data_IF_260802111128
#
_entry.id   IF_260802111128
#
_cell.length_a   1.000
_cell.length_b   1.000
_cell.length_c   1.000
_cell.angle_alpha   90.00
_cell.angle_beta   90.00
_cell.angle_gamma   90.00
#
_symmetry.space_group_name_H-M   'P 1'
#
loop_
_entity.id
_entity.type
_entity.pdbx_description
1 polymer ?
#
# COMPACT_ATOMS: atom_id res chain seq x y z
N UNK A 1 -13.90 15.67 3.26
CA UNK A 1 -12.95 16.37 2.69
C UNK A 1 -12.07 15.10 1.97
N UNK A 2 -12.28 15.93 0.22
CA UNK A 2 -11.30 14.54 -0.57
C UNK A 2 -9.93 14.20 -0.47
N UNK A 3 -9.90 13.26 0.45
CA UNK A 3 -8.15 12.97 0.55
C UNK A 3 -7.45 12.19 -0.36
N UNK A 4 -7.79 11.81 -1.44
CA UNK A 4 -7.15 11.57 -2.71
C UNK A 4 -8.34 12.34 -3.78
N UNK A 5 -7.92 13.30 -4.89
CA UNK A 5 -7.61 14.02 -6.25
C UNK A 5 -7.32 13.84 -7.38
N UNK A 6 -8.03 13.07 -8.70
CA UNK A 6 -7.44 12.62 -9.79
C UNK A 6 -8.32 13.63 -10.68
N UNK A 7 -6.95 14.90 -11.11
CA UNK A 7 -7.68 15.44 -12.24
C UNK A 7 -7.08 14.95 -13.52
N UNK A 8 -7.40 14.29 -14.68
CA UNK A 8 -7.22 13.99 -16.12
C UNK A 8 -5.93 13.60 -16.01
N UNK A 9 -5.65 12.58 -15.16
CA UNK A 9 -4.41 11.68 -15.13
C UNK A 9 -4.29 10.67 -16.48
N UNK A 10 -3.08 10.82 -17.41
CA UNK A 10 -2.87 10.40 -18.10
C UNK A 10 -1.16 9.68 -18.14
N UNK A 11 -1.30 9.05 -18.62
CA UNK A 11 0.47 8.16 -18.09
C UNK A 11 0.55 7.30 -19.33
N UNK A 12 2.01 7.23 -19.65
CA UNK A 12 2.00 6.18 -20.90
C UNK A 12 3.93 6.14 -20.31
N UNK A 13 4.13 4.71 -20.01
CA UNK A 13 5.42 4.21 -20.16
C UNK A 13 6.92 4.69 -21.02
N UNK A 14 7.78 4.33 -21.09
CA UNK A 14 8.56 4.60 -21.92
C UNK A 14 8.92 3.55 -22.65
N UNK A 15 8.86 4.26 -24.20
CA UNK A 15 9.10 3.08 -25.02
C UNK A 15 7.62 2.63 -25.61
N UNK A 16 6.76 2.40 -24.87
CA UNK A 16 5.11 2.10 -25.63
C UNK A 16 4.59 3.45 -26.18
N UNK A 17 3.44 2.68 -26.68
CA UNK A 17 2.49 4.11 -27.96
C UNK A 17 1.57 4.04 -27.03
N UNK A 18 0.54 3.15 -26.43
CA UNK A 18 -0.43 3.21 -25.86
C UNK A 18 -0.49 3.52 -24.24
N UNK A 19 -1.38 4.25 -23.84
CA UNK A 19 -1.83 5.05 -22.75
C UNK A 19 -2.24 3.95 -21.72
N UNK A 20 -1.55 4.28 -20.49
CA UNK A 20 -1.92 2.95 -19.43
C UNK A 20 -2.97 3.70 -18.62
N UNK A 21 -3.01 5.22 -18.53
CA UNK A 21 -4.45 5.75 -17.78
C UNK A 21 -4.25 6.70 -19.13
N UNK A 22 -5.81 7.08 -19.59
CA UNK A 22 -5.81 8.27 -20.27
C UNK A 22 -7.37 9.10 -19.64
N UNK A 23 -7.07 10.26 -19.08
CA UNK A 23 -8.20 11.33 -18.82
C UNK A 23 -8.96 10.56 -17.46
N UNK A 24 -8.19 9.90 -16.14
CA UNK A 24 -9.19 9.58 -15.35
C UNK A 24 -9.10 10.64 -14.18
N UNK A 25 -10.44 11.19 -13.89
CA UNK A 25 -10.78 11.64 -13.24
C UNK A 25 -11.73 11.56 -12.24
N UNK A 26 -11.51 11.37 -10.88
CA UNK A 26 -12.21 10.72 -10.04
C UNK A 26 -11.44 11.27 -7.93
N UNK A 27 -12.33 11.61 -7.33
CA UNK A 27 -11.89 12.03 -5.73
C UNK A 27 -12.14 10.22 -4.52
N UNK A 28 -11.67 10.70 -3.75
CA UNK A 28 -11.95 9.81 -2.52
C UNK A 28 -11.91 10.38 -0.93
N UNK A 29 -13.59 10.58 -0.77
CA UNK A 29 -13.39 11.14 0.80
C UNK A 29 -12.51 10.31 2.21
N UNK A 30 -12.33 10.83 2.95
CA UNK A 30 -11.54 10.20 3.92
C UNK A 30 -12.23 8.87 4.52
N UNK A 31 -11.73 8.05 4.83
CA UNK A 31 -12.15 6.92 5.27
C UNK A 31 -13.69 6.01 4.31
N UNK A 32 -13.27 6.29 3.18
CA UNK A 32 -14.25 5.51 2.36
C UNK A 32 -13.30 4.03 2.05
N UNK A 33 -13.76 2.99 1.68
CA UNK A 33 -13.27 1.66 0.96
C UNK A 33 -13.79 1.87 -0.36
N UNK A 34 -12.64 1.75 -1.54
CA UNK A 34 -12.87 1.83 -2.82
C UNK A 34 -12.41 0.61 -3.24
N UNK A 35 -13.26 0.03 -4.02
CA UNK A 35 -12.52 -1.15 -4.93
C UNK A 35 -12.65 -0.93 -6.40
N UNK A 36 -11.62 -0.73 -6.80
CA UNK A 36 -11.35 -0.73 -8.07
C UNK A 36 -11.31 -1.86 -8.88
N UNK A 37 -12.26 -2.56 -10.05
CA UNK A 37 -12.67 -3.33 -10.70
C UNK A 37 -11.52 -3.33 -12.23
N UNK A 38 -11.73 -3.87 -13.17
CA UNK A 38 -10.85 -3.98 -14.32
C UNK A 38 -10.30 -5.32 -14.85
N UNK A 39 -9.79 -5.28 -16.11
CA UNK A 39 -9.31 -6.62 -16.66
C UNK A 39 -7.97 -6.59 -16.38
N UNK A 40 -7.20 -7.29 -16.76
CA UNK A 40 -5.45 -7.11 -16.39
C UNK A 40 -5.02 -6.23 -17.86
N UNK A 41 -4.21 -5.43 -17.14
CA UNK A 41 -3.44 -4.20 -18.16
C UNK A 41 -4.12 -2.99 -18.28
N UNK A 42 -5.65 -3.17 -17.57
CA UNK A 42 -6.40 -2.12 -17.32
C UNK A 42 -5.70 -0.59 -17.21
N UNK A 43 -4.72 -1.08 -16.22
CA UNK A 43 -3.72 0.53 -15.66
C UNK A 43 -4.11 0.72 -13.98
N UNK A 44 -4.71 -0.86 -13.34
CA UNK A 44 -5.28 -0.49 -12.39
C UNK A 44 -3.95 -0.07 -11.39
N UNK A 45 -2.70 -1.26 -11.57
CA UNK A 45 -1.37 -0.73 -10.64
C UNK A 45 -0.47 0.28 -11.45
N UNK A 46 -0.72 0.62 -12.17
CA UNK A 46 -0.89 2.02 -12.71
C UNK A 46 -0.93 3.29 -11.77
N UNK A 47 -2.40 3.20 -11.75
CA UNK A 47 -2.93 4.25 -11.51
C UNK A 47 -2.59 3.96 -9.47
N UNK A 48 -2.68 3.40 -8.57
CA UNK A 48 -1.50 2.87 -7.46
C UNK A 48 -0.16 3.56 -7.32
N UNK A 49 0.16 3.53 -8.16
CA UNK A 49 1.74 4.28 -8.28
C UNK A 49 1.90 5.54 -8.78
N UNK A 50 0.60 5.76 -9.79
CA UNK A 50 0.73 7.28 -9.76
C UNK A 50 0.00 7.94 -8.65
N UNK A 51 -0.89 7.40 -7.70
CA UNK A 51 -1.53 7.83 -6.57
C UNK A 51 0.04 7.97 -5.42
N UNK A 52 0.38 6.94 -5.17
CA UNK A 52 2.27 6.52 -4.35
C UNK A 52 3.05 7.39 -4.49
N UNK A 53 3.38 8.14 -6.10
CA UNK A 53 4.17 9.29 -6.63
C UNK A 53 5.02 8.42 -7.36
N UNK A 54 5.53 7.10 -7.15
CA UNK A 54 6.24 6.27 -7.89
C UNK A 54 5.99 6.51 -9.43
N UNK A 55 4.77 7.24 -10.00
CA UNK A 55 4.66 7.29 -11.31
C UNK A 55 4.52 8.74 -11.39
N UNK A 56 5.63 9.87 -11.89
CA UNK A 56 6.23 9.46 -12.45
C UNK A 56 8.08 9.81 -12.03
N UNK A 57 7.76 9.56 -10.79
CA UNK A 57 9.32 10.03 -10.48
C UNK A 57 9.86 8.79 -10.64
N UNK A 58 9.82 7.54 -10.00
CA UNK A 58 10.69 6.48 -10.26
C UNK A 58 10.59 5.22 -11.69
N UNK A 59 9.18 5.37 -11.99
CA UNK A 59 8.81 4.67 -13.62
C UNK A 59 8.71 6.51 -14.37
N UNK A 60 9.78 6.66 -15.05
CA UNK A 60 9.52 7.56 -15.96
C UNK A 60 9.24 7.09 -16.74
N UNK A 61 8.35 8.47 -17.86
CA UNK A 61 7.17 9.03 -18.92
C UNK A 61 6.70 9.29 -18.74
N UNK A 62 5.78 9.69 -20.16
CA UNK A 62 5.01 10.74 -20.07
C UNK A 62 3.47 10.89 -19.35
N UNK A 63 3.96 11.83 -18.62
CA UNK A 63 2.70 12.31 -17.16
C UNK A 63 2.10 13.43 -17.85
N UNK A 64 0.64 13.51 -17.43
CA UNK A 64 -0.30 14.42 -17.56
C UNK A 64 -1.76 14.57 -16.65
N UNK A 65 -1.87 15.88 -16.62
CA UNK A 65 -3.21 15.54 -15.04
C UNK A 65 -2.32 15.52 -13.67
N UNK A 66 -3.20 15.51 -12.70
CA UNK A 66 -3.16 16.17 -11.38
C UNK A 66 -3.10 14.97 -10.28
N UNK A 67 -2.09 14.37 -9.57
CA UNK A 67 -2.96 13.62 -8.41
C UNK A 67 -2.79 14.41 -6.80
N UNK A 68 -3.21 14.28 -6.28
CA UNK A 68 -3.38 14.75 -4.97
C UNK A 68 -3.45 13.54 -3.79
N UNK A 69 -2.74 13.61 -2.57
CA UNK A 69 -3.17 12.62 -1.59
C UNK A 69 -3.18 13.94 -0.23
N UNK A 70 -4.11 14.25 0.80
CA UNK A 70 -3.86 15.07 1.37
C UNK A 70 -3.38 16.42 1.10
N UNK A 71 -3.79 16.92 0.21
CA UNK A 71 -3.68 18.21 -0.83
C UNK A 71 -2.28 18.12 -1.07
N UNK A 72 -1.34 17.06 -1.02
CA UNK A 72 -0.04 17.37 -1.41
C UNK A 72 -0.08 16.22 -3.07
N UNK A 73 0.67 17.66 -3.87
CA UNK A 73 0.89 16.68 -5.16
C UNK A 73 1.45 15.73 -5.48
N UNK A 74 1.39 14.27 -5.27
CA UNK A 74 1.96 13.12 -5.53
C UNK A 74 2.81 13.21 -6.88
N UNK A 75 2.80 13.81 -7.93
CA UNK A 75 4.07 13.60 -9.09
C UNK A 75 5.24 14.43 -9.10
N UNK A 76 4.68 15.53 -7.72
CA UNK A 76 5.95 16.32 -7.33
C UNK A 76 6.80 15.89 -6.01
N UNK A 77 6.10 15.99 -5.46
CA UNK A 77 6.66 15.92 -3.73
C UNK A 77 7.49 14.42 -4.03
N UNK A 78 8.82 14.47 -2.87
CA UNK A 78 9.24 13.07 -3.03
C UNK A 78 8.61 12.03 -2.38
N UNK A 79 8.50 10.86 -3.19
CA UNK A 79 7.94 9.88 -2.26
C UNK A 79 8.33 9.61 -0.86
N UNK A 80 9.44 9.73 -0.16
CA UNK A 80 9.76 9.73 1.07
C UNK A 80 9.19 10.81 1.76
N UNK A 81 8.58 11.65 1.55
CA UNK A 81 7.80 12.31 2.00
C UNK A 81 6.30 11.92 1.86
N UNK A 82 5.63 11.56 0.88
CA UNK A 82 4.46 10.69 0.55
C UNK A 82 4.16 9.52 1.78
N UNK A 83 5.51 8.96 2.00
CA UNK A 83 5.32 7.78 2.64
C UNK A 83 4.87 7.80 4.05
N UNK A 84 4.48 9.00 4.52
CA UNK A 84 3.66 9.52 5.74
C UNK A 84 1.96 9.42 5.71
N UNK A 85 1.67 9.93 4.19
CA UNK A 85 0.18 9.92 3.82
C UNK A 85 -0.47 9.19 3.56
N UNK A 86 0.61 8.30 2.12
CA UNK A 86 -0.41 6.83 1.58
C UNK A 86 1.00 6.03 1.73
N UNK A 87 0.34 4.54 1.81
CA UNK A 87 0.65 3.44 1.91
C UNK A 87 0.67 2.41 0.81
N UNK A 88 1.24 1.96 0.21
CA UNK A 88 1.03 0.83 -0.84
C UNK A 88 1.32 -0.44 -0.38
N UNK A 89 0.68 -1.85 -0.68
CA UNK A 89 0.58 -2.65 -0.45
C UNK A 89 0.67 -3.84 -1.73
N UNK A 90 2.14 -4.30 -2.18
CA UNK A 90 2.07 -4.91 -3.46
C UNK A 90 1.31 -6.31 -3.89
N UNK A 91 0.62 -6.69 -5.06
CA UNK A 91 0.10 -7.68 -5.27
C UNK A 91 1.16 -8.98 -4.81
N UNK A 92 2.45 -8.98 -4.81
CA UNK A 92 3.74 -9.63 -4.07
C UNK A 92 3.92 -9.46 -2.88
N UNK A 93 4.15 -10.16 -1.77
CA UNK A 93 4.77 -9.71 -0.55
C UNK A 93 6.29 -9.76 -0.56
N UNK A 94 6.24 -10.72 -1.35
CA UNK A 94 8.31 -11.24 -1.67
C UNK A 94 8.55 -9.88 -2.32
N UNK A 95 8.38 -8.46 -3.20
CA UNK A 95 8.45 -7.33 -3.70
C UNK A 95 8.61 -6.72 -2.21
N UNK A 96 7.73 -6.62 -1.39
CA UNK A 96 7.69 -5.77 -0.01
C UNK A 96 8.49 -6.24 0.81
N UNK A 97 8.68 -7.31 1.41
CA UNK A 97 9.16 -7.73 2.55
C UNK A 97 10.89 -7.48 2.24
N UNK A 98 11.93 -6.74 3.26
CA UNK A 98 13.46 -6.40 3.18
C UNK A 98 14.16 -7.58 2.96
N UNK A 99 13.88 -8.34 3.50
CA UNK A 99 14.76 -9.42 3.48
C UNK A 99 15.66 -9.44 4.75
N UNK A 100 16.01 -8.79 4.93
CA UNK A 100 16.86 -8.29 5.81
C UNK A 100 16.86 -8.00 7.51
N UNK A 101 15.64 -8.48 7.80
CA UNK A 101 15.50 -9.09 9.13
C UNK A 101 14.80 -10.59 9.17
N UNK A 102 15.25 -11.04 10.73
CA UNK A 102 15.31 -12.96 10.57
C UNK A 102 13.63 -12.89 11.49
N UNK A 103 13.21 -12.38 11.55
CA UNK A 103 11.37 -12.39 12.31
C UNK A 103 10.90 -10.87 11.54
N UNK A 104 9.33 -11.85 11.73
CA UNK A 104 7.98 -10.84 11.73
C UNK A 104 8.46 -9.80 12.08
N UNK A 105 8.49 -9.67 14.01
CA UNK A 105 8.26 -8.56 14.05
C UNK A 105 9.30 -7.17 13.94
N UNK A 106 10.58 -7.61 14.00
CA UNK A 106 11.70 -6.87 13.27
C UNK A 106 11.55 -6.41 11.62
N UNK A 107 11.34 -7.11 10.71
CA UNK A 107 10.58 -6.79 9.46
C UNK A 107 9.66 -5.97 9.64
N UNK A 108 8.13 -5.41 10.41
CA UNK A 108 7.50 -5.19 10.67
C UNK A 108 8.01 -3.09 11.23
N UNK A 109 8.74 -4.03 11.96
CA UNK A 109 9.28 -2.24 12.89
C UNK A 109 10.48 -1.55 11.90
N UNK A 110 11.09 -2.84 10.51
CA UNK A 110 11.78 -1.76 9.47
C UNK A 110 11.59 -0.38 9.00
N UNK A 111 10.33 -0.55 8.66
CA UNK A 111 10.28 1.27 7.83
C UNK A 111 10.21 2.16 9.00
N UNK A 112 9.63 2.06 10.14
CA UNK A 112 9.57 2.97 11.18
C UNK A 112 11.26 3.30 12.02
N UNK A 113 11.83 2.19 12.01
CA UNK A 113 13.12 2.75 11.94
C UNK A 113 13.73 3.95 11.11
N UNK A 114 13.74 3.70 10.12
CA UNK A 114 14.27 4.89 8.79
C UNK A 114 13.18 5.77 8.81
N UNK A 115 12.46 5.97 9.80
CA UNK A 115 12.12 7.45 10.10
C UNK A 115 11.73 7.75 11.66
N UNK A 116 12.99 7.16 12.35
CA UNK A 116 13.09 7.24 13.56
C UNK A 116 12.21 7.26 14.60
N UNK A 117 11.30 6.86 14.18
CA UNK A 117 9.80 6.51 15.46
C UNK A 117 10.41 6.21 16.92
N UNK A 118 10.26 6.40 17.94
CA UNK A 118 10.58 6.36 19.34
C UNK A 118 10.21 4.77 19.71
N UNK A 119 11.04 4.24 20.43
CA UNK A 119 11.36 2.76 20.53
C UNK A 119 9.79 2.17 21.26
N UNK A 120 9.63 2.61 22.06
CA UNK A 120 8.21 2.21 22.69
C UNK A 120 7.05 2.33 22.02
N UNK A 121 7.15 3.57 21.25
CA UNK A 121 6.24 3.66 20.07
C UNK A 121 5.74 1.97 19.28
N UNK A 122 7.12 2.52 18.53
CA UNK A 122 7.21 1.26 17.55
C UNK A 122 6.28 -0.07 17.68
N UNK A 123 7.24 -0.07 19.19
CA UNK A 123 6.73 -1.47 20.07
C UNK A 123 5.18 -1.73 20.08
N UNK A 124 4.49 -0.32 20.72
CA UNK A 124 3.20 -0.55 20.59
C UNK A 124 2.56 -0.70 19.17
N UNK A 125 3.10 -0.01 18.27
CA UNK A 125 1.81 -0.03 17.00
C UNK A 125 2.53 -1.35 15.83
N UNK A 126 3.46 -2.21 16.56
CA UNK A 126 4.44 -3.39 15.86
C UNK A 126 2.81 -4.29 16.66
N UNK A 127 2.77 -4.46 17.68
CA UNK A 127 1.74 -5.38 18.58
C UNK A 127 0.42 -5.03 18.35
N UNK A 128 0.11 -3.81 18.46
CA UNK A 128 -1.56 -3.35 17.56
C UNK A 128 -1.62 -3.97 16.60
N UNK A 129 -0.58 -3.78 15.35
CA UNK A 129 -1.15 -4.04 14.17
C UNK A 129 -1.06 -5.75 14.00
N UNK A 130 -0.29 -6.36 14.33
CA UNK A 130 0.09 -8.12 14.30
C UNK A 130 -0.91 -8.66 15.18
N UNK A 131 -1.56 -8.16 16.33
CA UNK A 131 -3.19 -8.66 16.80
C UNK A 131 -3.98 -8.50 16.18
N UNK A 132 -4.08 -7.02 15.67
CA UNK A 132 -5.04 -6.69 14.41
C UNK A 132 -5.55 -7.54 13.35
N UNK A 133 -4.11 -8.00 12.42
CA UNK A 133 -3.92 -8.64 11.39
C UNK A 133 -4.27 -10.38 11.56
N UNK A 134 -4.86 -10.85 12.83
CA UNK A 134 -4.12 -11.82 13.27
C UNK A 134 -2.74 -13.13 13.17
N UNK A 135 -1.49 -12.27 13.27
CA UNK A 135 -0.26 -12.76 12.99
C UNK A 135 0.83 -12.21 14.30
N UNK A 136 0.10 -11.62 15.19
CA UNK A 136 0.88 -11.90 16.78
C UNK A 136 1.99 -13.46 16.94
N UNK A 137 0.97 -14.52 16.68
CA UNK A 137 1.68 -15.69 17.01
C UNK A 137 2.45 -15.47 16.24
N UNK A 138 3.11 -15.09 14.86
CA UNK A 138 3.84 -16.09 14.50
C UNK A 138 5.46 -14.25 13.93
N UNK A 139 5.15 -13.61 15.20
CA UNK A 139 5.90 -12.52 15.45
C UNK A 139 8.00 -12.97 15.48
N UNK A 140 7.97 -14.08 16.11
CA UNK A 140 9.43 -14.43 16.05
C UNK A 140 9.61 -15.45 15.03
N UNK A 141 8.50 -15.61 13.75
CA UNK A 141 8.96 -16.69 12.83
C UNK A 141 9.51 -15.39 11.58
N UNK A 142 10.74 -16.38 11.23
CA UNK A 142 11.30 -15.46 9.86
C UNK A 142 9.83 -15.45 8.63
N UNK A 143 9.65 -14.30 7.95
CA UNK A 143 8.23 -13.47 7.13
C UNK A 143 8.67 -14.84 6.00
N UNK A 144 9.79 -15.33 5.52
CA UNK A 144 9.33 -15.93 4.54
C UNK A 144 8.93 -17.89 4.87
N UNK A 145 9.01 -18.36 5.94
CA UNK A 145 8.30 -19.21 6.38
C UNK A 145 7.22 -19.42 6.33
N UNK A 146 6.31 -18.43 6.07
CA UNK A 146 5.10 -18.36 6.10
C UNK A 146 4.67 -18.88 5.49
N UNK A 147 3.15 -18.65 5.28
CA UNK A 147 1.88 -18.81 4.13
C UNK A 147 1.86 -17.82 3.53
N UNK A 148 1.67 -18.03 2.50
CA UNK A 148 0.93 -16.67 1.52
C UNK A 148 0.24 -15.44 2.09
N UNK A 149 -0.78 -16.33 2.67
CA UNK A 149 -1.92 -15.17 3.34
C UNK A 149 -1.27 -15.01 4.74
N UNK A 150 -0.71 -15.35 5.32
CA UNK A 150 0.40 -15.08 6.72
C UNK A 150 1.05 -13.74 6.02
N UNK A 151 1.99 -13.88 5.19
CA UNK A 151 3.16 -13.26 4.75
C UNK A 151 2.54 -11.54 3.90
N UNK A 152 1.24 -12.24 3.36
CA UNK A 152 0.29 -11.15 2.63
C UNK A 152 -0.02 -10.58 4.14
N UNK A 153 -0.32 -10.76 5.09
CA UNK A 153 -1.03 -9.95 6.31
C UNK A 153 0.63 -8.92 6.99
N UNK A 154 1.70 -9.81 6.72
CA UNK A 154 2.95 -9.18 7.40
C UNK A 154 2.93 -8.14 6.49
N UNK A 155 2.83 -8.23 5.06
CA UNK A 155 3.31 -6.93 4.16
C UNK A 155 2.15 -6.09 4.39
N UNK A 156 1.41 -6.41 5.10
CA UNK A 156 0.04 -4.92 5.10
C UNK A 156 0.49 -4.86 6.56
N UNK A 157 0.57 -5.07 7.40
CA UNK A 157 1.15 -4.93 8.81
C UNK A 157 2.16 -3.73 8.72
N UNK A 158 3.32 -4.18 7.54
CA UNK A 158 4.56 -3.16 7.49
C UNK A 158 4.10 -1.97 6.92
N UNK A 159 3.27 -1.54 5.99
CA UNK A 159 2.36 -0.29 6.31
C UNK A 159 1.51 0.26 6.92
N UNK A 160 0.63 -0.48 7.91
CA UNK A 160 -0.17 -0.07 8.62
C UNK A 160 0.72 0.57 10.13
N UNK A 161 1.76 -0.34 10.30
CA UNK A 161 2.44 0.38 11.14
C UNK A 161 3.59 1.84 11.20
N UNK A 162 3.15 2.15 9.81
CA UNK A 162 3.13 3.73 9.44
C UNK A 162 2.32 4.41 9.80
N UNK A 163 1.18 4.08 9.88
CA UNK A 163 -0.23 5.35 10.17
C UNK A 163 -0.39 5.70 9.03
N UNK A 164 -0.76 5.34 7.67
CA UNK A 164 -0.99 6.12 6.27
C UNK A 164 -2.51 6.49 6.69
N UNK A 165 -2.85 8.14 6.09
CA UNK A 165 -4.32 8.43 6.10
C UNK A 165 -4.67 7.69 5.03
N UNK A 166 -4.01 7.33 3.93
CA UNK A 166 -4.62 5.73 2.77
C UNK A 166 -3.82 4.81 2.33
N UNK A 167 -4.64 3.83 2.59
CA UNK A 167 -3.43 2.64 1.93
C UNK A 167 -4.49 1.99 0.88
N UNK A 168 -3.59 1.89 -0.34
CA UNK A 168 -3.35 1.27 -1.47
C UNK A 168 -3.46 -0.14 -1.50
N UNK A 169 -4.31 -1.22 -1.68
CA UNK A 169 -3.65 -2.93 -2.06
C UNK A 169 -4.33 -3.20 -3.17
N UNK A 170 -3.26 -3.48 -3.64
CA UNK A 170 -2.40 -3.88 -5.19
C UNK A 170 -2.74 -5.17 -5.39
N UNK A 171 -3.97 -5.24 -5.67
CA UNK A 171 -4.39 -7.37 -5.81
C UNK A 171 -3.95 -7.85 -4.89
N UNK A 172 -3.96 -7.73 -3.31
CA UNK A 172 -3.46 -8.24 -2.84
C UNK A 172 -3.95 -9.98 -2.28
N UNK A 173 -4.68 -10.46 -3.06
CA UNK A 173 -5.59 -11.71 -2.78
C UNK A 173 -4.84 -13.12 -4.57
N UNK A 174 -4.12 -12.09 -5.11
CA UNK A 174 -3.98 -12.54 -6.25
C UNK A 174 -3.58 -13.65 -6.76
N UNK A 175 -2.38 -14.16 -5.44
CA UNK A 175 -1.08 -15.09 -5.67
C UNK A 175 -1.66 -15.83 -4.54
N UNK A 176 -2.69 -16.11 -4.11
CA UNK A 176 -3.29 -16.53 -2.82
C UNK A 176 -4.52 -17.62 -3.08
N UNK A 177 -4.33 -19.14 -2.30
CA UNK A 177 -5.14 -20.08 -2.56
C UNK A 177 -6.84 -19.33 -2.04
N UNK A 178 -7.61 -20.18 -1.77
CA UNK A 178 -9.51 -19.21 -1.06
C UNK A 178 -9.02 -19.34 0.19
N UNK A 179 -8.18 -20.02 0.38
CA UNK A 179 -8.30 -19.77 2.32
C UNK A 179 -7.26 -18.99 2.54
N UNK A 180 -6.22 -18.27 2.03
CA UNK A 180 -5.06 -16.84 2.24
C UNK A 180 -6.38 -15.97 1.72
N UNK A 181 -6.81 -15.99 0.68
CA UNK A 181 -7.60 -15.01 0.12
C UNK A 181 -8.91 -14.51 1.19
N UNK A 182 -9.44 -15.36 2.12
CA UNK A 182 -10.27 -15.40 2.65
C UNK A 182 -10.03 -14.57 4.28
N UNK A 183 -8.96 -14.70 4.56
CA UNK A 183 -8.01 -14.70 5.37
C UNK A 183 -7.44 -13.33 5.57
N UNK A 184 -6.38 -12.61 4.03
CA UNK A 184 -6.48 -11.03 3.61
C UNK A 184 -7.59 -10.45 3.67
N UNK A 185 -8.64 -11.33 3.16
CA UNK A 185 -10.24 -10.13 3.10
C UNK A 185 -10.58 -9.77 4.38
N UNK A 186 -10.91 -10.62 5.39
CA UNK A 186 -11.09 -10.39 6.46
C UNK A 186 -10.17 -9.22 7.73
N UNK A 187 -8.87 -9.48 7.35
CA UNK A 187 -8.02 -8.37 7.77
C UNK A 187 -8.22 -7.35 7.46
N UNK A 188 -8.26 -7.02 5.82
CA UNK A 188 -9.20 -5.28 5.34
C UNK A 188 -10.36 -5.27 6.11
N UNK A 189 -11.46 -5.85 6.22
CA UNK A 189 -12.74 -5.49 6.92
C UNK A 189 -12.08 -5.09 8.11
N UNK A 190 -11.49 -5.58 8.80
CA UNK A 190 -11.11 -5.29 9.95
C UNK A 190 -10.68 -3.87 10.13
N UNK A 191 -9.52 -3.75 9.15
CA UNK A 191 -9.00 -2.10 8.84
C UNK A 191 -10.34 -1.28 8.49
N UNK A 192 -11.30 -1.39 7.84
CA UNK A 192 -12.44 -0.27 7.30
C UNK A 192 -12.90 -0.05 8.68
N UNK A 193 -13.11 -0.39 9.63
CA UNK A 193 -13.82 0.22 10.84
C UNK A 193 -12.49 1.29 11.52
N UNK A 194 -11.16 1.13 11.18
CA UNK A 194 -10.55 2.21 12.31
C UNK A 194 -10.70 3.25 11.07
N UNK A 195 -11.13 3.84 10.32
CA UNK A 195 -11.29 5.07 9.76
C UNK A 195 -10.07 5.07 8.81
N UNK A 196 -9.24 4.19 8.46
CA UNK A 196 -8.39 4.54 7.43
C UNK A 196 -8.94 4.52 6.04
N UNK A 197 -8.72 5.03 4.96
CA UNK A 197 -9.05 5.36 3.76
C UNK A 197 -8.56 4.52 3.04
N UNK A 198 -9.25 3.64 2.68
CA UNK A 198 -8.45 2.17 1.44
C UNK A 198 -9.01 1.78 0.27
N UNK A 199 -8.74 1.76 -0.78
CA UNK A 199 -8.19 1.45 -2.60
C UNK A 199 -7.68 -0.36 -2.49
#
# INVERSE_FOLDING_TARGET
>A
MSVITVEKLRYRYPHTKELALDGIDFSVEKGEFIGIIGENGAGKSTLSQAIMGLVPQFYKGAYGGMVTVDGIEAGKTPVAQLCGHVGLVFQNPFNQLSGAKDNVYEEVTFGMQKLVVPAEEMKKRVEEALKLLDIWQYRDRNPFDLSGGQMQRVAIASVLVMRPDVMILDEPTSQLDPEGSDEVFRAVETLTGSGITIL
#
